data_IF_095403185480
#
_entry.id   IF_095403185480
#
_cell.length_a   1.000
_cell.length_b   1.000
_cell.length_c   1.000
_cell.angle_alpha   90.00
_cell.angle_beta   90.00
_cell.angle_gamma   90.00
#
_symmetry.space_group_name_H-M   'P 1'
#
loop_
_entity.id
_entity.type
_entity.pdbx_description
1 polymer ?
#
# COMPACT_ATOMS: atom_id res chain seq x y z
N UNK A 1 -1.83 -25.83 -14.16
CA UNK A 1 -1.18 -24.95 -12.67
C UNK A 1 -2.23 -23.53 -12.43
N UNK A 2 -2.82 -23.71 -11.39
CA UNK A 2 -3.31 -22.47 -10.67
C UNK A 2 -2.70 -21.60 -10.09
N UNK A 3 -2.40 -20.49 -10.41
CA UNK A 3 -1.87 -19.21 -9.53
C UNK A 3 -2.51 -19.29 -7.82
N UNK A 4 -1.22 -19.43 -7.30
CA UNK A 4 -1.67 -19.16 -5.86
C UNK A 4 -1.44 -17.36 -5.51
N UNK A 5 -2.30 -16.78 -4.69
CA UNK A 5 -2.77 -15.58 -4.60
C UNK A 5 -1.39 -15.32 -3.79
N UNK A 6 -0.52 -13.93 -4.04
CA UNK A 6 0.27 -13.32 -3.24
C UNK A 6 -0.06 -12.25 -2.69
N UNK A 7 0.30 -12.76 -0.92
CA UNK A 7 -0.09 -11.22 0.38
C UNK A 7 0.81 -10.28 0.13
N UNK A 8 0.24 -8.88 -0.57
CA UNK A 8 0.51 -7.75 -0.43
C UNK A 8 0.63 -7.24 1.09
N UNK A 9 2.12 -6.59 1.33
CA UNK A 9 2.46 -5.70 2.32
C UNK A 9 2.60 -4.47 2.08
N UNK A 10 2.65 -3.20 2.80
CA UNK A 10 2.88 -1.98 2.55
C UNK A 10 3.23 -1.39 3.89
N UNK A 11 4.36 -0.23 3.61
CA UNK A 11 4.30 0.06 5.42
C UNK A 11 3.79 1.61 5.26
N UNK A 12 2.92 1.68 5.85
CA UNK A 12 2.05 3.01 6.03
C UNK A 12 2.46 4.05 6.93
N UNK A 13 2.58 3.44 8.15
CA UNK A 13 2.37 4.56 9.39
C UNK A 13 3.87 3.76 10.60
N UNK A 14 4.80 3.62 10.21
CA UNK A 14 6.29 2.76 10.51
C UNK A 14 6.46 1.45 10.46
N UNK A 15 5.35 0.58 10.34
CA UNK A 15 5.04 -0.56 10.29
C UNK A 15 4.24 -1.10 8.89
N UNK A 16 5.00 -2.92 8.46
CA UNK A 16 3.97 -3.41 7.37
C UNK A 16 2.94 -3.80 7.94
N UNK A 17 2.02 -3.56 6.99
CA UNK A 17 0.61 -3.63 6.97
C UNK A 17 -0.25 -4.91 5.62
N UNK A 18 -0.69 -6.01 5.81
CA UNK A 18 -1.12 -6.32 4.42
C UNK A 18 -1.79 -5.02 4.26
N UNK A 19 -2.33 -5.01 2.46
CA UNK A 19 -3.02 -4.02 1.62
C UNK A 19 -4.68 -4.43 1.94
N UNK A 20 -4.71 -6.01 1.60
CA UNK A 20 -6.21 -6.43 1.98
C UNK A 20 -6.90 -5.74 3.38
N UNK A 21 -6.55 -5.27 4.38
CA UNK A 21 -6.86 -4.46 5.48
C UNK A 21 -6.97 -3.50 5.56
N UNK A 22 -7.02 -3.03 4.79
CA UNK A 22 -7.00 -1.19 4.76
C UNK A 22 -8.12 -1.07 4.77
N UNK A 23 -9.22 0.02 5.35
CA UNK A 23 -10.14 0.86 5.15
C UNK A 23 -10.69 1.57 4.21
N UNK A 24 -11.34 2.42 4.08
CA UNK A 24 -11.76 3.81 2.80
C UNK A 24 -11.08 4.50 3.21
N UNK A 25 -10.50 4.82 4.74
CA UNK A 25 -10.09 6.08 5.19
C UNK A 25 -8.14 5.81 4.60
N UNK A 26 -7.67 4.80 4.90
CA UNK A 26 -6.35 4.09 4.50
C UNK A 26 -6.18 4.33 2.97
N UNK A 27 -7.32 3.75 2.19
CA UNK A 27 -7.20 3.92 0.69
C UNK A 27 -7.07 5.93 0.09
N UNK A 28 -8.18 6.30 0.62
CA UNK A 28 -8.36 7.63 0.16
C UNK A 28 -6.57 8.46 1.41
N UNK A 29 -6.05 8.33 1.73
CA UNK A 29 -4.81 8.89 2.74
C UNK A 29 -3.77 8.29 1.53
N UNK A 30 -3.88 7.39 1.15
CA UNK A 30 -2.57 6.92 0.51
C UNK A 30 -2.70 7.59 -1.21
N UNK A 31 -3.93 7.47 -1.33
CA UNK A 31 -4.32 8.43 -2.86
C UNK A 31 -3.91 9.92 -2.74
N UNK A 32 -3.79 10.31 -1.54
CA UNK A 32 -3.88 11.75 -1.36
C UNK A 32 -1.69 11.94 -1.28
N UNK A 33 -1.20 10.73 -1.16
CA UNK A 33 -0.08 11.08 -0.80
C UNK A 33 0.94 11.30 -1.81
N UNK A 34 1.88 12.27 -2.28
CA UNK A 34 2.83 12.59 -3.44
C UNK A 34 4.09 11.78 -3.07
N UNK A 35 4.47 10.98 -4.36
CA UNK A 35 5.42 10.75 -4.39
C UNK A 35 6.56 11.50 -4.34
N UNK A 36 7.52 11.55 -3.73
CA UNK A 36 9.04 12.44 -4.46
C UNK A 36 9.61 11.53 -5.55
N UNK A 37 9.69 12.11 -6.61
CA UNK A 37 10.24 11.36 -7.64
C UNK A 37 11.56 12.22 -7.75
N UNK A 38 12.57 11.82 -7.38
CA UNK A 38 13.97 12.53 -7.50
C UNK A 38 14.71 12.91 -9.01
N UNK A 39 13.72 13.03 -9.93
CA UNK A 39 13.69 13.60 -11.74
C UNK A 39 13.64 14.97 -11.19
N UNK A 40 14.87 15.62 -10.87
CA UNK A 40 16.88 15.94 -11.55
C UNK A 40 17.39 15.85 -10.39
#
# INVERSE_FOLDING_TARGET
MARTKCEVWSRIVGYLRPTARWNEGKLSEFEDRKMFCSKC
#
